data_IF_648280590601
#
_entry.id   IF_648280590601
#
_cell.length_a   1.000
_cell.length_b   1.000
_cell.length_c   1.000
_cell.angle_alpha   90.00
_cell.angle_beta   90.00
_cell.angle_gamma   90.00
#
_symmetry.space_group_name_H-M   'P 1'
#
loop_
_entity.id
_entity.type
_entity.pdbx_description
1 polymer ?
#
# COMPACT_ATOMS: atom_id res chain seq x y z
N UNK A 1 52.55 23.15 15.73
CA UNK A 1 50.56 23.48 16.27
C UNK A 1 50.33 22.32 15.13
N UNK A 2 50.15 21.04 16.49
CA UNK A 2 49.66 19.66 15.51
C UNK A 2 48.13 19.91 15.61
N UNK A 3 47.43 19.91 15.40
CA UNK A 3 45.99 19.49 14.92
C UNK A 3 45.74 18.29 15.43
N UNK A 4 45.63 17.41 16.61
CA UNK A 4 45.15 16.09 16.73
C UNK A 4 43.38 16.05 16.27
N UNK A 5 43.74 15.20 15.08
CA UNK A 5 42.40 14.44 14.62
C UNK A 5 41.50 13.83 15.33
N UNK A 6 40.89 14.07 16.63
CA UNK A 6 40.01 13.00 16.96
C UNK A 6 39.44 11.72 15.91
N UNK A 7 40.08 11.01 15.38
CA UNK A 7 39.31 10.02 15.10
C UNK A 7 38.27 9.10 16.16
N UNK A 8 36.93 9.57 15.76
CA UNK A 8 36.03 9.33 15.90
C UNK A 8 35.24 7.88 16.12
N UNK A 9 35.85 6.84 16.48
CA UNK A 9 36.28 5.70 16.56
C UNK A 9 34.83 5.03 17.10
N UNK A 10 33.92 5.15 16.89
CA UNK A 10 33.01 4.38 17.96
C UNK A 10 32.27 3.32 16.79
N UNK A 11 32.53 2.35 17.30
CA UNK A 11 32.11 0.62 16.72
C UNK A 11 30.84 0.14 16.42
N UNK A 12 30.25 0.93 16.83
CA UNK A 12 28.66 1.19 16.73
C UNK A 12 28.03 1.22 15.43
N UNK A 13 28.90 2.92 15.14
CA UNK A 13 28.66 3.29 13.97
C UNK A 13 29.50 3.06 12.64
N UNK A 14 30.33 2.42 12.97
CA UNK A 14 30.99 1.51 11.74
C UNK A 14 30.40 0.48 11.44
N UNK A 15 29.75 -0.28 12.64
CA UNK A 15 29.04 -1.75 12.01
C UNK A 15 27.94 -0.82 11.14
N UNK A 16 27.21 0.51 11.43
CA UNK A 16 26.15 0.33 10.66
C UNK A 16 26.52 0.68 9.26
N UNK A 17 27.34 1.70 8.79
CA UNK A 17 27.83 2.05 7.75
C UNK A 17 28.03 0.97 7.12
N UNK A 18 28.73 -0.14 7.07
CA UNK A 18 29.22 -1.57 6.45
C UNK A 18 27.82 -2.01 5.96
N UNK A 19 27.35 -2.16 7.27
CA UNK A 19 25.29 -2.87 6.95
C UNK A 19 24.35 -1.77 5.65
N UNK A 20 25.17 -0.95 5.89
CA UNK A 20 23.94 0.10 4.83
C UNK A 20 24.64 -0.18 3.37
N UNK A 21 26.11 0.26 3.53
CA UNK A 21 26.58 -0.44 2.19
C UNK A 21 26.40 -1.99 1.67
N UNK A 22 26.49 -3.16 2.61
CA UNK A 22 25.75 -4.46 2.40
C UNK A 22 24.39 -4.29 1.25
N UNK A 23 23.47 -3.72 1.80
CA UNK A 23 22.10 -3.62 1.92
C UNK A 23 22.50 -3.11 0.22
N UNK A 24 22.75 -2.03 -0.11
CA UNK A 24 23.32 -1.39 -1.29
C UNK A 24 23.53 -2.38 -2.39
N UNK A 25 24.64 -3.03 -2.13
CA UNK A 25 25.15 -3.96 -2.50
C UNK A 25 24.68 -5.36 -3.23
N UNK A 26 23.70 -5.86 -1.77
CA UNK A 26 22.30 -7.00 -2.29
C UNK A 26 21.51 -6.50 -3.14
N UNK A 27 21.03 -5.22 -3.39
CA UNK A 27 19.55 -4.57 -4.36
C UNK A 27 20.96 -4.56 -5.48
N UNK A 28 21.90 -3.46 -5.43
CA UNK A 28 22.36 -3.94 -6.79
C UNK A 28 22.73 -4.96 -8.00
N UNK A 29 23.10 -6.18 -6.84
CA UNK A 29 23.44 -7.93 -7.44
C UNK A 29 21.84 -8.01 -7.73
N UNK A 30 20.58 -7.96 -7.16
CA UNK A 30 19.46 -8.43 -6.78
C UNK A 30 19.25 -9.59 -6.45
N UNK A 31 20.29 -9.69 -5.30
CA UNK A 31 20.44 -10.44 -4.28
C UNK A 31 18.70 -10.49 -3.65
N UNK A 32 17.38 -10.68 -4.09
CA UNK A 32 16.46 -10.78 -3.68
C UNK A 32 16.24 -11.60 -2.31
N UNK A 33 17.01 -12.56 -1.82
CA UNK A 33 17.07 -13.53 -1.04
C UNK A 33 17.89 -12.55 0.16
N UNK A 34 18.62 -12.12 0.00
CA UNK A 34 19.58 -11.14 1.10
C UNK A 34 18.46 -10.05 1.34
N UNK A 35 18.06 -9.47 0.40
CA UNK A 35 16.36 -8.80 0.34
C UNK A 35 16.07 -8.58 1.79
N UNK A 36 15.20 -10.22 1.97
CA UNK A 36 14.09 -10.57 2.55
C UNK A 36 15.43 -10.89 4.12
N UNK A 37 15.99 -11.03 3.40
CA UNK A 37 17.02 -11.68 4.91
C UNK A 37 17.02 -10.22 5.95
N UNK A 38 17.10 -8.98 5.32
CA UNK A 38 17.23 -7.88 6.06
C UNK A 38 16.40 -7.11 6.62
N UNK A 39 15.40 -7.36 5.32
CA UNK A 39 13.68 -7.46 5.91
C UNK A 39 13.24 -7.82 7.25
N UNK A 40 13.82 -9.26 7.64
CA UNK A 40 13.27 -10.07 8.26
C UNK A 40 14.45 -9.79 10.09
N UNK A 41 15.51 -8.91 9.49
CA UNK A 41 16.50 -8.81 11.00
C UNK A 41 15.94 -7.30 11.42
N UNK A 42 15.41 -6.73 10.49
CA UNK A 42 14.58 -5.45 10.59
C UNK A 42 13.71 -5.38 11.70
N UNK A 43 12.68 -6.52 11.32
CA UNK A 43 11.91 -6.96 12.65
C UNK A 43 12.03 -7.73 13.59
N UNK A 44 13.47 -8.16 13.42
CA UNK A 44 13.67 -8.81 14.88
C UNK A 44 14.16 -7.67 16.12
N UNK A 45 13.35 -8.16 17.29
CA UNK A 45 13.46 -7.60 18.28
C UNK A 45 15.37 -7.66 18.76
N UNK A 46 15.89 -8.95 18.25
CA UNK A 46 16.83 -9.33 18.81
C UNK A 46 18.28 -8.84 18.46
N UNK A 47 18.11 -8.49 16.81
CA UNK A 47 19.04 -7.77 16.53
C UNK A 47 19.49 -6.45 16.22
N UNK A 48 20.68 -5.80 15.99
CA UNK A 48 21.60 -5.03 15.90
C UNK A 48 20.92 -3.73 14.51
N UNK A 49 20.77 -4.87 13.85
CA UNK A 49 20.25 -4.33 12.36
C UNK A 49 19.05 -3.65 12.13
N UNK A 50 18.78 -2.72 11.66
CA UNK A 50 17.38 -1.82 11.17
C UNK A 50 17.45 -1.15 9.90
N UNK A 51 16.79 -1.06 9.01
CA UNK A 51 16.64 -0.28 7.97
C UNK A 51 17.36 1.17 8.53
N UNK A 52 16.71 1.71 9.44
CA UNK A 52 16.74 3.09 9.98
C UNK A 52 18.15 3.47 10.04
N UNK A 53 18.82 2.38 10.84
CA UNK A 53 20.21 2.46 10.88
C UNK A 53 21.60 2.26 9.65
N UNK A 54 20.62 1.82 8.70
CA UNK A 54 21.46 1.32 7.12
C UNK A 54 21.60 2.26 6.47
N UNK A 55 20.30 3.36 6.68
CA UNK A 55 19.96 3.73 5.63
C UNK A 55 20.42 5.49 6.33
N UNK A 56 21.12 5.97 7.72
CA UNK A 56 21.33 6.74 7.90
C UNK A 56 22.50 7.18 7.24
N UNK A 57 23.41 5.93 7.09
CA UNK A 57 24.92 6.34 7.15
C UNK A 57 25.28 6.74 5.22
N UNK A 58 24.31 6.74 4.69
CA UNK A 58 24.04 6.88 3.12
C UNK A 58 24.16 8.21 2.51
N UNK A 59 24.80 8.53 1.65
CA UNK A 59 25.03 9.54 0.79
C UNK A 59 23.55 9.54 0.09
N UNK A 60 22.94 10.73 -0.60
CA UNK A 60 22.03 11.07 -1.17
C UNK A 60 22.19 9.96 -2.72
N UNK A 61 23.32 10.07 -3.27
CA UNK A 61 23.42 9.50 -4.49
C UNK A 61 23.35 8.18 -4.44
N UNK A 62 24.03 7.54 -2.75
CA UNK A 62 23.42 6.22 -2.84
C UNK A 62 22.29 5.92 -2.74
N UNK A 63 21.25 6.66 -1.83
CA UNK A 63 19.79 6.64 -1.98
C UNK A 63 19.52 6.37 -3.65
N UNK A 64 19.53 7.34 -4.21
CA UNK A 64 18.93 7.37 -5.53
C UNK A 64 19.36 5.98 -5.96
N UNK A 65 20.32 5.67 -6.38
CA UNK A 65 21.07 4.26 -6.79
C UNK A 65 20.52 3.29 -6.10
N UNK A 66 20.15 3.36 -4.71
CA UNK A 66 19.38 2.15 -4.48
C UNK A 66 18.11 1.58 -4.95
N UNK A 67 17.08 3.08 -4.81
CA UNK A 67 15.88 3.16 -5.67
C UNK A 67 15.90 2.85 -7.16
N UNK A 68 16.64 3.12 -7.52
CA UNK A 68 16.72 2.41 -9.03
C UNK A 68 16.84 1.37 -9.37
N UNK A 69 17.53 0.72 -8.38
CA UNK A 69 17.82 -0.65 -8.49
C UNK A 69 16.45 -1.79 -7.85
N UNK A 70 16.27 -0.97 -6.83
CA UNK A 70 14.95 -1.62 -6.24
C UNK A 70 13.85 -1.41 -7.12
N UNK A 71 13.44 -0.62 -7.99
CA UNK A 71 12.78 -0.47 -8.86
C UNK A 71 12.73 -1.57 -9.78
N UNK A 72 13.63 -1.86 -10.14
CA UNK A 72 13.98 -3.15 -11.13
C UNK A 72 13.30 -4.42 -10.72
N UNK A 73 13.69 -4.39 -9.57
CA UNK A 73 13.82 -5.85 -8.88
C UNK A 73 12.08 -5.64 -8.40
N UNK A 74 11.62 -4.69 -8.09
CA UNK A 74 9.89 -4.37 -8.02
C UNK A 74 9.00 -4.47 -8.97
N UNK A 75 9.49 -4.19 -9.72
CA UNK A 75 8.52 -4.12 -11.17
C UNK A 75 8.61 -6.04 -11.83
N UNK A 76 9.90 -6.32 -12.04
CA UNK A 76 10.04 -7.83 -11.82
C UNK A 76 9.38 -8.70 -11.34
N UNK A 77 8.99 -8.30 -9.53
CA UNK A 77 7.83 -9.01 -8.91
C UNK A 77 6.64 -8.92 -9.19
N UNK A 78 6.48 -8.19 -9.32
CA UNK A 78 5.02 -7.79 -9.62
C UNK A 78 4.39 -7.77 -11.16
N UNK A 79 5.53 -8.54 -12.02
CA UNK A 79 4.82 -8.93 -13.25
C UNK A 79 4.48 -10.52 -13.09
N UNK A 80 5.75 -10.69 -11.87
CA UNK A 80 4.96 -12.63 -11.41
C UNK A 80 3.81 -12.54 -10.83
N UNK A 81 3.33 -11.71 -10.37
CA UNK A 81 2.15 -11.42 -8.91
C UNK A 81 0.91 -11.27 -10.34
N UNK A 82 1.17 -10.37 -11.48
CA UNK A 82 0.02 -10.19 -12.26
C UNK A 82 -0.20 -10.90 -12.96
N UNK A 83 0.77 -11.79 -13.52
CA UNK A 83 0.37 -12.85 -14.51
C UNK A 83 -0.14 -14.36 -13.89
N UNK A 84 -0.11 -14.20 -12.60
CA UNK A 84 -1.00 -15.09 -11.29
C UNK A 84 -2.43 -14.77 -11.51
N UNK A 85 -2.79 -13.46 -11.30
CA UNK A 85 -4.60 -12.87 -11.81
C UNK A 85 -4.78 -12.94 -12.80
N UNK A 86 -3.79 -12.99 -13.99
CA UNK A 86 -4.65 -13.12 -15.48
C UNK A 86 -4.57 -14.75 -15.83
N UNK A 87 -3.97 -15.27 -15.82
CA UNK A 87 -3.89 -16.86 -16.11
C UNK A 87 -5.11 -17.54 -15.22
N UNK A 88 -5.48 -17.09 -14.11
CA UNK A 88 -6.25 -17.76 -12.99
C UNK A 88 -7.86 -17.63 -13.34
N UNK A 89 -8.43 -16.79 -13.96
CA UNK A 89 -9.73 -16.89 -14.28
C UNK A 89 -10.59 -17.67 -15.36
N UNK A 90 -11.28 -19.36 -15.47
CA UNK A 90 -12.17 -19.23 -16.07
C UNK A 90 -13.68 -19.04 -15.44
N UNK A 91 -13.95 -18.12 -16.46
CA UNK A 91 -15.49 -17.57 -16.70
C UNK A 91 -16.57 -18.66 -15.38
N UNK A 92 -16.80 -18.14 -14.42
CA UNK A 92 -18.18 -18.78 -14.15
C UNK A 92 -19.58 -18.19 -15.05
N UNK A 93 -19.47 -18.94 -15.99
CA UNK A 93 -21.07 -18.65 -16.74
C UNK A 93 -21.18 -20.54 -16.89
N UNK A 94 -21.96 -20.69 -16.20
CA UNK A 94 -23.12 -21.66 -16.32
C UNK A 94 -22.94 -22.87 -17.57
N UNK A 95 -23.49 -23.95 -16.68
CA UNK A 95 -24.14 -25.10 -17.15
C UNK A 95 -23.64 -26.53 -18.04
N UNK A 96 -23.00 -27.58 -17.23
CA UNK A 96 -23.42 -28.72 -17.63
C UNK A 96 -22.96 -29.39 -16.56
N UNK A 97 -23.88 -30.32 -16.37
CA UNK A 97 -23.53 -32.25 -15.49
C UNK A 97 -22.58 -32.99 -15.99
N UNK A 98 -21.34 -33.40 -16.09
CA UNK A 98 -20.94 -34.59 -16.41
C UNK A 98 -19.44 -35.06 -15.77
N UNK A 99 -18.74 -35.97 -14.89
CA UNK A 99 -18.12 -36.53 -14.07
C UNK A 99 -17.25 -36.73 -14.85
N UNK A 100 -16.02 -36.42 -14.30
CA UNK A 100 -14.58 -36.82 -14.74
C UNK A 100 -13.70 -36.38 -13.86
N UNK A 101 -13.84 -38.01 -12.96
CA UNK A 101 -12.58 -37.35 -11.87
C UNK A 101 -11.50 -37.56 -12.27
N UNK A 102 -11.02 -36.71 -11.96
CA UNK A 102 -9.48 -36.22 -12.46
C UNK A 102 -8.76 -35.24 -10.91
N UNK A 103 -8.14 -35.73 -10.11
CA UNK A 103 -7.58 -35.04 -9.46
C UNK A 103 -7.10 -33.41 -9.27
N UNK A 104 -7.25 -32.65 -9.10
CA UNK A 104 -7.66 -31.29 -9.51
C UNK A 104 -6.75 -30.16 -8.26
N UNK A 105 -5.34 -31.02 -8.04
CA UNK A 105 -4.96 -30.15 -6.29
C UNK A 105 -3.53 -30.04 -6.05
N UNK A 106 -2.42 -30.38 -7.17
CA UNK A 106 -1.74 -30.01 -6.66
C UNK A 106 -0.70 -28.72 -7.24
N UNK A 107 -1.26 -28.34 -8.80
CA UNK A 107 -0.66 -27.27 -9.08
C UNK A 107 -0.95 -25.70 -9.23
N UNK A 108 -2.21 -25.57 -8.57
CA UNK A 108 -2.47 -24.40 -7.63
C UNK A 108 -1.37 -23.99 -6.49
N UNK A 109 -0.96 -25.11 -5.18
CA UNK A 109 -0.23 -24.73 -4.14
C UNK A 109 0.83 -24.53 -4.48
N UNK A 110 1.25 -24.59 -5.78
CA UNK A 110 3.20 -24.40 -5.80
C UNK A 110 2.94 -23.16 -6.26
N UNK A 111 2.40 -22.38 -7.08
CA UNK A 111 2.14 -20.98 -7.63
C UNK A 111 1.79 -20.13 -6.40
N UNK A 112 0.85 -20.42 -5.87
CA UNK A 112 0.55 -19.62 -4.50
C UNK A 112 1.63 -19.15 -3.47
N UNK A 113 2.43 -20.76 -3.59
CA UNK A 113 3.29 -20.43 -2.51
C UNK A 113 4.68 -19.31 -3.75
N UNK A 114 4.49 -19.70 -4.44
CA UNK A 114 6.14 -18.51 -5.18
C UNK A 114 5.71 -16.93 -5.34
N UNK A 115 3.57 -16.54 -5.08
CA UNK A 115 3.11 -15.49 -5.11
C UNK A 115 3.13 -14.73 -3.81
N UNK A 116 3.68 -15.85 -2.85
CA UNK A 116 4.25 -15.30 -1.12
C UNK A 116 5.44 -14.99 -0.98
N UNK A 117 5.94 -15.79 -1.66
CA UNK A 117 7.74 -15.47 -1.46
C UNK A 117 7.98 -13.94 -2.63
N UNK A 118 7.73 -13.80 -3.65
CA UNK A 118 7.45 -12.45 -4.19
C UNK A 118 6.86 -11.48 -3.67
N UNK A 119 5.57 -11.65 -2.99
CA UNK A 119 5.06 -11.17 -2.22
C UNK A 119 5.91 -10.22 -1.09
N UNK A 120 6.94 -11.13 0.06
CA UNK A 120 8.00 -11.06 0.66
C UNK A 120 9.03 -9.46 -0.13
N UNK A 121 9.95 -10.15 -1.09
CA UNK A 121 10.45 -9.09 -1.55
C UNK A 121 10.19 -7.70 -1.68
N UNK A 122 8.79 -7.07 -2.57
CA UNK A 122 8.05 -6.35 -2.44
C UNK A 122 8.06 -5.63 -1.08
N UNK A 123 6.76 -5.79 -0.05
CA UNK A 123 7.38 -5.99 1.42
C UNK A 123 8.34 -5.51 1.59
N UNK A 124 10.10 -6.08 1.45
CA UNK A 124 10.94 -5.79 2.43
C UNK A 124 11.58 -4.10 1.62
N UNK A 125 10.52 -3.68 0.57
CA UNK A 125 11.22 -2.59 -0.29
C UNK A 125 10.23 -1.83 0.35
N UNK A 126 9.32 -1.76 0.83
CA UNK A 126 8.47 -1.35 1.32
C UNK A 126 8.75 -0.51 2.94
N UNK A 127 9.31 -2.39 3.27
CA UNK A 127 9.41 -1.91 4.63
C UNK A 127 10.61 -0.52 4.87
N UNK A 128 11.95 -0.72 3.39
CA UNK A 128 12.77 0.09 3.71
C UNK A 128 12.31 1.85 2.96
N UNK A 129 11.68 1.67 2.47
CA UNK A 129 10.44 2.98 2.28
C UNK A 129 10.26 3.43 3.72
N UNK A 130 9.41 2.83 4.27
CA UNK A 130 8.83 3.43 5.68
C UNK A 130 9.84 3.73 7.03
N UNK A 131 10.82 2.96 6.80
CA UNK A 131 12.14 3.24 7.38
C UNK A 131 12.95 4.96 7.25
N UNK A 132 12.80 4.67 5.65
CA UNK A 132 13.21 6.42 4.95
C UNK A 132 12.87 7.49 5.26
N UNK A 133 11.15 7.19 5.34
CA UNK A 133 9.79 8.63 5.59
C UNK A 133 10.54 8.47 7.06
N UNK A 134 10.52 7.46 7.96
CA UNK A 134 10.15 7.67 9.54
C UNK A 134 12.07 8.80 9.76
N UNK A 135 12.50 8.60 9.01
CA UNK A 135 13.84 9.29 9.20
C UNK A 135 14.42 10.87 8.62
N UNK A 136 13.10 11.08 8.51
CA UNK A 136 12.70 12.72 7.25
C UNK A 136 14.34 12.53 6.34
N UNK A 137 14.70 11.32 5.93
CA UNK A 137 15.62 11.05 4.37
C UNK A 137 15.25 11.95 2.75
N UNK A 138 16.26 12.37 2.33
CA UNK A 138 15.96 13.44 1.22
C UNK A 138 14.50 12.56 0.26
N UNK A 139 13.93 12.55 -0.65
CA UNK A 139 12.39 11.96 -1.11
C UNK A 139 13.87 11.54 -2.73
N UNK A 140 13.87 10.43 -2.78
CA UNK A 140 14.27 10.29 -4.04
C UNK A 140 12.94 9.86 -5.12
N UNK A 141 13.41 10.46 -6.17
CA UNK A 141 12.63 10.24 -7.96
C UNK A 141 12.02 8.83 -7.85
N UNK A 142 13.73 7.94 -7.42
CA UNK A 142 12.86 6.37 -7.28
C UNK A 142 12.02 6.07 -6.87
N UNK A 143 12.23 6.43 -5.39
CA UNK A 143 10.91 6.10 -4.63
C UNK A 143 9.36 6.71 -5.14
N UNK A 144 8.96 7.81 -5.65
CA UNK A 144 7.63 8.05 -6.15
C UNK A 144 7.84 7.36 -7.15
N UNK A 145 8.41 6.80 -8.27
CA UNK A 145 8.42 6.03 -9.40
C UNK A 145 7.25 4.86 -8.61
N UNK A 146 8.11 4.35 -7.88
CA UNK A 146 8.15 3.00 -6.76
C UNK A 146 6.54 3.10 -6.08
N UNK A 147 6.41 4.57 -5.86
CA UNK A 147 4.68 4.57 -5.01
C UNK A 147 4.09 4.58 -6.39
N UNK A 148 4.07 5.02 -7.49
CA UNK A 148 3.41 5.59 -8.45
C UNK A 148 3.32 3.83 -9.15
N UNK A 149 3.81 3.24 -9.52
CA UNK A 149 3.94 1.92 -9.99
C UNK A 149 3.10 0.69 -9.01
N UNK A 150 3.54 0.64 -7.95
CA UNK A 150 2.85 -0.13 -6.14
C UNK A 150 1.11 0.23 -6.12
N UNK A 151 0.71 1.84 -6.09
CA UNK A 151 -0.66 1.79 -6.03
C UNK A 151 -1.37 1.79 -7.88
N UNK A 152 -1.18 1.81 -8.80
CA UNK A 152 -1.41 1.47 -9.70
C UNK A 152 -1.69 0.45 -10.34
N UNK A 153 -1.05 -1.12 -9.60
CA UNK A 153 -1.33 -2.38 -9.64
C UNK A 153 -1.53 -3.02 -8.65
N UNK A 154 -2.14 -2.24 -7.57
CA UNK A 154 -3.13 -2.05 -6.15
C UNK A 154 -3.99 -3.21 -6.20
N UNK A 155 -5.29 -2.98 -7.14
CA UNK A 155 -6.16 -3.69 -7.46
C UNK A 155 -5.66 -4.90 -8.43
N UNK A 156 -4.69 -5.43 -9.07
CA UNK A 156 -4.37 -6.16 -9.77
C UNK A 156 -3.60 -7.31 -9.02
N UNK A 157 -3.01 -6.43 -7.85
CA UNK A 157 -2.95 -7.76 -6.87
C UNK A 157 -4.27 -9.25 -6.54
N UNK A 158 -3.56 -10.68 -6.15
CA UNK A 158 -4.59 -11.08 -5.91
C UNK A 158 -5.11 -11.24 -4.26
N UNK A 159 -6.91 -11.18 -4.24
CA UNK A 159 -7.35 -10.83 -2.79
C UNK A 159 -6.03 -11.84 -1.95
N UNK A 160 -5.23 -12.91 -1.69
CA UNK A 160 -4.57 -13.69 -0.90
C UNK A 160 -3.38 -13.21 0.11
N UNK A 161 -3.36 -11.94 -1.21
CA UNK A 161 -2.41 -10.93 -0.80
C UNK A 161 -2.65 -9.94 0.00
N UNK A 162 -3.69 -9.80 0.41
CA UNK A 162 -4.41 -8.88 1.10
C UNK A 162 -3.55 -7.39 2.28
N UNK A 163 -2.58 -8.44 3.41
CA UNK A 163 -1.64 -7.84 3.44
C UNK A 163 -0.32 -6.55 2.84
N UNK A 164 -0.26 -6.95 1.66
CA UNK A 164 0.70 -6.45 0.72
C UNK A 164 0.25 -5.19 -0.19
N UNK A 165 -1.19 -5.75 -0.27
CA UNK A 165 -2.49 -4.64 -0.68
C UNK A 165 -2.40 -3.09 0.38
N UNK A 166 -2.27 -3.37 1.70
CA UNK A 166 -2.65 -2.60 2.55
C UNK A 166 -1.21 -1.95 2.91
N UNK A 167 -0.31 -2.69 2.85
CA UNK A 167 0.84 -2.40 3.01
C UNK A 167 0.91 -1.19 1.87
N UNK A 168 1.20 -1.23 0.65
CA UNK A 168 1.35 -0.65 -0.01
C UNK A 168 0.07 0.59 -0.01
N UNK A 169 -0.87 0.70 0.09
CA UNK A 169 -2.09 1.59 0.81
C UNK A 169 -1.85 2.59 1.78
N UNK A 170 -0.90 2.01 2.90
CA UNK A 170 -0.51 2.76 4.18
C UNK A 170 0.88 3.52 3.82
N UNK A 171 1.80 2.73 2.99
CA UNK A 171 2.95 3.90 1.92
C UNK A 171 2.32 5.07 1.41
N UNK A 172 1.58 4.64 0.48
CA UNK A 172 0.82 5.86 0.23
C UNK A 172 0.22 6.67 0.89
N UNK A 173 -0.45 6.85 1.93
CA UNK A 173 -1.49 7.35 3.26
C UNK A 173 -0.47 7.98 3.77
N UNK A 174 0.83 7.65 4.06
CA UNK A 174 1.59 7.87 4.70
C UNK A 174 2.62 9.11 3.71
N UNK A 175 3.20 9.02 2.26
CA UNK A 175 3.32 9.90 1.31
C UNK A 175 2.61 11.00 1.55
N UNK A 176 1.57 10.83 1.13
CA UNK A 176 0.23 12.37 1.25
C UNK A 176 -0.12 13.08 2.50
N UNK A 177 0.28 12.10 3.89
CA UNK A 177 0.18 13.16 5.46
C UNK A 177 1.59 13.79 5.28
N UNK A 178 2.76 13.49 4.49
CA UNK A 178 3.78 14.63 4.59
C UNK A 178 3.98 14.89 3.20
N UNK A 179 2.72 15.40 2.70
CA UNK A 179 2.35 16.27 1.49
C UNK A 179 3.80 16.74 0.26
N UNK A 180 4.38 15.06 0.62
CA UNK A 180 5.20 14.43 -0.34
C UNK A 180 4.27 14.19 -1.64
N UNK A 181 2.66 14.63 -1.70
CA UNK A 181 2.16 14.29 -3.09
C UNK A 181 1.72 15.73 -3.75
N UNK A 182 2.35 16.38 -4.35
CA UNK A 182 2.08 17.78 -4.51
C UNK A 182 0.93 17.39 -5.56
N UNK A 183 0.34 18.13 -6.60
CA UNK A 183 -0.56 18.65 -7.29
C UNK A 183 -0.70 18.05 -8.78
N UNK A 184 -1.35 16.94 -9.02
CA UNK A 184 -1.14 15.70 -9.78
C UNK A 184 -0.84 14.41 -9.55
N UNK A 185 -0.85 14.15 -7.90
CA UNK A 185 -0.65 12.73 -7.31
C UNK A 185 -1.89 11.89 -7.47
N UNK A 186 -3.19 12.65 -7.98
CA UNK A 186 -4.43 12.75 -7.76
C UNK A 186 -4.68 11.14 -7.68
N UNK A 187 -4.32 10.66 -8.81
CA UNK A 187 -4.65 9.34 -9.09
C UNK A 187 -4.00 8.54 -7.95
N UNK A 188 -2.79 8.21 -7.42
CA UNK A 188 -2.21 8.03 -6.46
C UNK A 188 -3.04 8.05 -5.05
N UNK A 189 -3.46 8.97 -4.61
CA UNK A 189 -4.53 9.09 -3.79
C UNK A 189 -6.07 8.65 -3.63
N UNK A 190 -6.45 8.86 -5.23
CA UNK A 190 -7.73 7.81 -5.60
C UNK A 190 -7.61 6.42 -5.50
N UNK A 191 -6.88 5.62 -5.88
CA UNK A 191 -6.55 4.65 -5.78
C UNK A 191 -6.90 4.07 -4.31
N UNK A 192 -5.73 4.41 -3.48
CA UNK A 192 -5.40 4.27 -2.28
C UNK A 192 -6.83 4.38 -1.44
N UNK A 193 -7.72 5.72 -1.55
CA UNK A 193 -9.04 5.53 -0.21
C UNK A 193 -9.58 5.14 -0.74
N UNK A 194 -9.77 4.68 -2.24
CA UNK A 194 -11.09 3.57 -2.85
C UNK A 194 -10.46 2.03 -2.10
N UNK A 195 -9.42 1.71 -2.39
CA UNK A 195 -8.76 0.31 -1.68
C UNK A 195 -9.20 0.53 0.18
N UNK A 196 -8.99 1.82 0.66
CA UNK A 196 -9.26 1.29 2.54
C UNK A 196 -10.98 1.45 2.39
N UNK A 197 -11.75 2.42 1.44
CA UNK A 197 -13.24 1.85 1.79
C UNK A 197 -13.50 0.81 1.13
N UNK A 198 -12.93 0.54 0.37
CA UNK A 198 -13.35 -1.15 -0.46
C UNK A 198 -13.28 -2.35 0.92
N UNK A 199 -11.80 -1.88 1.85
CA UNK A 199 -11.63 -2.81 2.92
C UNK A 199 -12.48 -2.63 3.56
N UNK A 200 -12.79 -1.67 4.60
CA UNK A 200 -13.85 -1.11 5.39
C UNK A 200 -15.57 -1.88 5.35
N UNK A 201 -16.00 -1.40 3.90
CA UNK A 201 -17.11 -2.82 3.55
C UNK A 201 -16.98 -3.65 3.48
N UNK A 202 -15.50 -4.60 4.22
CA UNK A 202 -15.95 -6.29 3.61
C UNK A 202 -16.72 -6.45 5.31
N UNK A 203 -17.04 -8.06 5.54
CA UNK A 203 -17.52 -8.61 6.50
C UNK A 203 -16.47 -7.98 8.12
N UNK A 204 -15.84 -7.42 7.81
CA UNK A 204 -14.41 -7.68 8.96
C UNK A 204 -13.86 -6.21 9.29
N UNK A 205 -14.35 -5.39 8.96
CA UNK A 205 -13.93 -4.13 9.08
C UNK A 205 -13.49 -3.44 10.10
N UNK A 206 -12.49 -3.01 10.16
CA UNK A 206 -11.50 -2.47 10.99
C UNK A 206 -11.63 -0.83 11.42
N UNK A 207 -11.68 -0.38 12.71
CA UNK A 207 -11.54 0.24 13.12
C UNK A 207 -10.66 1.51 12.76
N UNK A 208 -9.63 0.67 12.37
CA UNK A 208 -8.07 1.35 11.85
C UNK A 208 -8.67 1.67 10.59
N UNK A 209 -8.86 1.10 9.64
CA UNK A 209 -9.17 1.41 8.65
C UNK A 209 -9.96 2.42 8.03
N UNK A 210 -11.14 2.72 9.08
CA UNK A 210 -11.47 4.15 8.99
C UNK A 210 -10.99 5.11 8.91
N UNK A 211 -10.38 5.13 10.38
CA UNK A 211 -9.09 6.04 10.71
C UNK A 211 -8.39 6.77 9.15
N UNK A 212 -7.56 5.05 8.60
CA UNK A 212 -6.44 5.40 7.55
C UNK A 212 -7.44 6.40 6.55
N UNK A 213 -9.29 6.01 6.27
CA UNK A 213 -9.84 6.57 5.48
C UNK A 213 -9.95 8.18 5.76
N UNK A 214 -10.44 8.38 6.96
CA UNK A 214 -10.23 9.67 7.87
C UNK A 214 -9.42 10.76 7.23
N UNK A 215 -8.05 10.17 7.29
CA UNK A 215 -6.55 10.68 7.23
C UNK A 215 -6.76 11.40 5.92
N UNK A 216 -7.59 11.05 4.55
CA UNK A 216 -7.54 10.96 3.03
C UNK A 216 -8.71 12.07 2.68
N UNK A 217 -9.56 12.05 4.30
CA UNK A 217 -11.00 12.64 4.10
C UNK A 217 -10.83 14.65 2.74
N UNK A 218 -10.42 14.41 3.08
CA UNK A 218 -10.00 16.01 2.16
C UNK A 218 -9.64 15.57 0.53
N UNK A 219 -9.75 14.48 0.26
CA UNK A 219 -9.65 14.29 -1.39
C UNK A 219 -10.61 13.80 -1.63
N UNK A 220 -12.35 13.17 -0.73
CA UNK A 220 -13.31 12.85 -0.92
C UNK A 220 -14.03 13.55 -1.64
N UNK A 221 -14.22 14.97 -1.72
CA UNK A 221 -14.59 16.18 -2.38
C UNK A 221 -14.07 16.18 -4.08
N UNK A 222 -12.89 15.70 -4.08
CA UNK A 222 -11.88 16.01 -5.28
C UNK A 222 -12.08 14.75 -6.70
N UNK A 223 -12.13 13.63 -5.58
CA UNK A 223 -12.93 12.62 -6.55
C UNK A 223 -14.24 12.94 -7.60
N UNK A 224 -14.93 13.04 -7.34
CA UNK A 224 -16.16 13.69 -7.84
C UNK A 224 -15.84 14.72 -9.55
N UNK A 225 -14.74 15.07 -9.41
CA UNK A 225 -14.43 16.28 -10.41
C UNK A 225 -13.10 15.99 -11.19
N UNK A 226 -12.70 14.43 -11.00
CA UNK A 226 -11.57 13.93 -11.82
C UNK A 226 -12.28 13.26 -13.36
N UNK A 227 -12.24 13.46 -14.47
CA UNK A 227 -12.45 13.41 -15.29
C UNK A 227 -12.59 11.46 -15.52
N UNK A 228 -11.03 10.37 -15.21
CA UNK A 228 -11.06 9.38 -15.48
C UNK A 228 -11.85 8.49 -14.41
N UNK A 229 -12.77 9.26 -13.48
CA UNK A 229 -13.09 8.33 -12.27
C UNK A 229 -14.62 7.65 -13.14
N UNK A 230 -15.10 7.00 -13.04
CA UNK A 230 -16.52 6.28 -12.75
C UNK A 230 -16.84 6.85 -11.58
N UNK A 231 -17.75 7.73 -11.67
CA UNK A 231 -18.63 8.60 -10.28
C UNK A 231 -19.32 7.77 -9.77
N UNK A 232 -20.26 6.81 -10.95
CA UNK A 232 -21.29 5.90 -10.61
C UNK A 232 -20.80 4.50 -9.69
N UNK A 233 -19.69 4.56 -9.53
CA UNK A 233 -18.91 3.72 -8.65
C UNK A 233 -18.43 3.83 -7.43
N UNK A 234 -18.04 4.89 -7.73
CA UNK A 234 -17.71 6.09 -6.32
C UNK A 234 -19.06 5.97 -5.45
N UNK A 235 -19.89 6.45 -6.10
CA UNK A 235 -21.47 6.92 -5.70
C UNK A 235 -21.52 5.85 -4.66
N UNK A 236 -21.77 4.39 -5.27
CA UNK A 236 -21.91 3.30 -4.65
C UNK A 236 -21.52 3.22 -3.38
N UNK A 237 -19.92 3.19 -3.42
CA UNK A 237 -19.29 2.78 -2.79
C UNK A 237 -19.58 3.56 -0.98
N UNK A 238 -19.70 5.10 -1.65
CA UNK A 238 -20.03 5.74 -0.65
C UNK A 238 -21.49 6.02 -0.02
N UNK A 239 -22.42 5.53 -0.89
CA UNK A 239 -23.73 4.80 -0.21
C UNK A 239 -23.56 3.83 0.40
N UNK A 240 -22.70 2.77 0.62
CA UNK A 240 -22.56 1.97 1.29
C UNK A 240 -21.54 2.03 2.77
N UNK A 241 -21.05 3.40 1.98
CA UNK A 241 -20.13 3.85 3.78
C UNK A 241 -20.98 4.62 4.49
N UNK A 242 -22.50 4.86 3.79
CA UNK A 242 -22.78 5.59 4.97
C UNK A 242 -24.23 4.78 5.52
N UNK A 243 -24.58 3.75 5.07
CA UNK A 243 -24.76 2.69 5.58
C UNK A 243 -24.40 1.69 6.45
N UNK A 244 -23.08 1.46 6.68
CA UNK A 244 -22.27 0.67 7.46
C UNK A 244 -21.97 1.12 9.01
N UNK A 245 -22.24 0.31 9.78
CA UNK A 245 -22.29 0.30 11.43
C UNK A 245 -21.04 0.79 11.82
N UNK A 246 -20.00 0.72 11.52
CA UNK A 246 -18.28 0.70 11.37
C UNK A 246 -18.26 2.32 11.21
N UNK A 247 -18.72 2.70 10.11
CA UNK A 247 -18.37 4.32 10.36
C UNK A 247 -19.56 4.94 10.83
N UNK A 248 -21.05 4.92 11.11
CA UNK A 248 -22.05 5.23 12.11
C UNK A 248 -21.80 5.30 13.47
N UNK A 249 -20.69 4.21 13.79
CA UNK A 249 -20.71 4.47 15.24
C UNK A 249 -19.02 4.93 15.55
N UNK A 250 -18.48 5.68 14.65
CA UNK A 250 -17.08 6.17 14.94
C UNK A 250 -17.41 7.74 14.94
N UNK A 251 -16.84 8.99 15.39
CA UNK A 251 -17.04 10.58 15.13
C UNK A 251 -16.09 10.58 13.66
N UNK A 252 -15.24 9.47 13.62
CA UNK A 252 -14.17 9.81 12.57
C UNK A 252 -14.71 9.39 10.97
N UNK A 253 -15.70 8.15 11.01
CA UNK A 253 -17.23 7.62 10.35
C UNK A 253 -17.70 8.84 9.91
N UNK A 254 -18.31 9.13 11.60
CA UNK A 254 -19.12 10.13 10.67
C UNK A 254 -19.11 11.85 9.88
N UNK A 255 -17.70 11.71 10.56
CA UNK A 255 -17.61 13.13 9.60
C UNK A 255 -17.19 12.54 8.08
N UNK A 256 -16.71 11.61 7.82
CA UNK A 256 -15.92 10.71 6.70
C UNK A 256 -17.46 10.81 5.46
N UNK A 257 -19.08 10.55 6.13
CA UNK A 257 -20.38 10.65 5.83
C UNK A 257 -20.78 12.52 5.78
N UNK A 258 -20.46 12.98 6.42
CA UNK A 258 -20.60 14.65 6.25
C UNK A 258 -19.91 15.02 4.86
N UNK A 259 -18.30 14.53 5.32
CA UNK A 259 -17.70 15.28 4.10
C UNK A 259 -18.56 14.42 2.63
N UNK A 260 -18.72 13.39 2.29
CA UNK A 260 -19.55 12.88 1.43
C UNK A 260 -20.42 13.40 1.15
N UNK A 261 -21.57 14.02 1.64
CA UNK A 261 -22.69 14.62 1.88
C UNK A 261 -22.98 15.92 1.25
N UNK A 262 -21.59 16.63 1.73
CA UNK A 262 -21.27 18.03 1.13
C UNK A 262 -20.60 18.06 -0.24
N UNK A 263 -19.94 17.09 -0.37
CA UNK A 263 -19.03 16.85 -1.46
C UNK A 263 -20.31 16.69 -2.91
N UNK A 264 -21.27 16.12 -2.67
CA UNK A 264 -22.22 15.81 -3.55
C UNK A 264 -23.81 16.18 -3.46
N UNK A 265 -23.45 17.25 -3.69
CA UNK A 265 -24.83 18.08 -3.69
C UNK A 265 -26.08 17.64 -4.56
N UNK A 266 -25.73 17.45 -5.66
CA UNK A 266 -26.47 16.90 -6.95
C UNK A 266 -26.92 15.61 -6.43
N UNK A 267 -25.96 14.42 -5.68
CA UNK A 267 -26.81 13.47 -5.03
C UNK A 267 -26.92 13.15 -3.76
N UNK A 268 -27.21 14.58 -3.36
CA UNK A 268 -27.72 14.32 -1.37
C UNK A 268 -29.15 13.46 -1.31
N UNK A 269 -29.93 13.79 -2.33
CA UNK A 269 -31.26 12.62 -2.54
C UNK A 269 -31.03 11.17 -2.55
N UNK A 270 -30.33 11.25 -3.12
CA UNK A 270 -29.94 9.63 -3.74
C UNK A 270 -29.03 8.56 -2.64
N UNK A 271 -28.14 9.39 -1.55
CA UNK A 271 -27.67 9.46 -0.48
C UNK A 271 -28.60 9.26 0.61
N UNK A 272 -29.45 10.46 0.95
CA UNK A 272 -30.57 10.03 1.92
C UNK A 272 -31.68 9.21 1.83
N UNK A 273 -32.17 8.38 0.19
CA UNK A 273 -32.94 7.60 0.18
C UNK A 273 -31.93 6.43 0.50
N UNK A 274 -30.86 6.21 0.32
CA UNK A 274 -29.98 5.02 0.64
C UNK A 274 -30.04 4.69 2.04
N UNK A 275 -29.94 6.09 2.87
CA UNK A 275 -30.16 6.19 4.37
C UNK A 275 -31.34 5.83 4.86
N UNK A 276 -32.49 6.01 4.62
CA UNK A 276 -33.69 6.22 4.83
C UNK A 276 -34.37 4.71 4.70
N UNK A 277 -33.75 3.99 3.75
CA UNK A 277 -33.92 2.58 3.26
C UNK A 277 -33.29 1.85 4.22
N UNK A 278 -32.11 2.09 5.03
CA UNK A 278 -31.82 1.49 6.24
C UNK A 278 -32.14 1.80 7.36
N UNK A 279 -32.70 2.93 7.54
CA UNK A 279 -33.14 3.27 8.76
C UNK A 279 -34.34 4.03 8.79
N UNK A 280 -35.70 3.44 8.57
CA UNK A 280 -36.93 3.60 8.23
C UNK A 280 -37.06 4.85 9.19
N UNK A 281 -36.72 5.01 10.65
CA UNK A 281 -36.89 5.91 11.46
C UNK A 281 -36.22 7.33 11.10
N UNK A 282 -35.43 7.43 10.37
CA UNK A 282 -34.85 8.85 9.47
C UNK A 282 -35.86 9.47 8.42
N UNK A 283 -36.51 8.83 7.71
CA UNK A 283 -37.30 9.37 7.11
C UNK A 283 -38.52 10.30 7.20
N UNK A 284 -38.18 11.04 8.57
CA UNK A 284 -39.53 12.24 9.25
C UNK A 284 -38.99 13.36 9.23
#
# INVERSE_FOLDING_TARGET
MAMNVKADSNPLKMNSKIKGKNLIAAVKAQDTAKLVEYASENKSKKQVFTFKKALKDLTTKEIDLLWEDLNKIIIKQAEIIISFTTKGSPNKSKSSPNKSKSSPNKSKSSSKKVCMEVSRIIQASIDIAFAMLDNNLTLSQGLLHMLVFLNFIIFKIPDFLESLKYSIASLCEKMYQLNFLEAGSEQITFNTIIYFIKRTLQQRASKKTVKDVYAMQSFIPKIFTMSDVDVREVLNLYKKCCTAPVYLSMLEGQKIITSILIASTSHITEIQNAIESYLPSAAM
#
